data_IF_338627155958
#
_entry.id   IF_338627155958
#
_cell.length_a   1.000
_cell.length_b   1.000
_cell.length_c   1.000
_cell.angle_alpha   90.00
_cell.angle_beta   90.00
_cell.angle_gamma   90.00
#
_symmetry.space_group_name_H-M   'P 1'
#
loop_
_entity.id
_entity.type
_entity.pdbx_description
1 polymer ?
#
# COMPACT_ATOMS: atom_id res chain seq x y z
N UNK A 1 16.87 -23.99 -13.17
CA UNK A 1 15.91 -24.46 -13.62
C UNK A 1 16.24 -25.24 -15.10
N UNK A 2 17.03 -24.38 -15.92
CA UNK A 2 16.91 -25.11 -17.39
C UNK A 2 18.09 -26.11 -16.40
N UNK A 3 18.88 -26.06 -15.84
CA UNK A 3 19.60 -27.56 -15.67
C UNK A 3 19.25 -28.42 -14.97
N UNK A 4 18.69 -28.17 -14.27
CA UNK A 4 17.65 -29.31 -13.19
C UNK A 4 16.65 -30.18 -14.08
N UNK A 5 16.11 -29.62 -15.53
CA UNK A 5 15.24 -29.88 -16.48
C UNK A 5 15.73 -30.84 -17.38
N UNK A 6 17.72 -30.18 -17.75
CA UNK A 6 18.54 -31.09 -18.66
C UNK A 6 18.93 -32.37 -18.11
N UNK A 7 19.25 -32.24 -16.28
CA UNK A 7 19.73 -33.08 -15.70
C UNK A 7 19.14 -34.61 -16.17
N UNK A 8 17.69 -34.06 -16.07
CA UNK A 8 16.46 -34.99 -15.96
C UNK A 8 16.38 -35.10 -17.55
N UNK A 9 16.95 -34.96 -18.43
CA UNK A 9 16.43 -35.19 -20.03
C UNK A 9 15.20 -34.85 -20.17
N UNK A 10 14.45 -34.37 -19.95
CA UNK A 10 13.08 -33.67 -20.09
C UNK A 10 13.11 -32.24 -21.07
N UNK A 11 12.71 -31.92 -22.02
CA UNK A 11 11.41 -31.44 -22.78
C UNK A 11 11.28 -30.46 -22.33
N UNK A 12 10.98 -28.98 -22.50
CA UNK A 12 10.08 -27.87 -22.23
C UNK A 12 8.75 -28.60 -21.92
N UNK A 13 8.09 -29.31 -23.39
CA UNK A 13 7.08 -29.89 -23.19
C UNK A 13 6.79 -31.04 -22.33
N UNK A 14 7.13 -31.97 -22.35
CA UNK A 14 7.30 -32.81 -21.29
C UNK A 14 7.57 -32.71 -19.81
N UNK A 15 8.19 -31.40 -19.62
CA UNK A 15 7.87 -30.86 -18.01
C UNK A 15 6.48 -30.44 -17.89
N UNK A 16 5.91 -29.66 -19.22
CA UNK A 16 5.01 -28.51 -19.21
C UNK A 16 3.66 -30.52 -18.60
N UNK A 17 3.54 -31.22 -19.58
CA UNK A 17 2.87 -32.06 -19.04
C UNK A 17 2.66 -32.76 -17.86
N UNK A 18 4.18 -33.38 -17.28
CA UNK A 18 4.01 -33.92 -16.29
C UNK A 18 4.01 -32.62 -14.63
N UNK A 19 4.15 -31.16 -15.32
CA UNK A 19 4.22 -30.60 -13.69
C UNK A 19 2.34 -29.57 -13.99
N UNK A 20 1.69 -29.91 -14.96
CA UNK A 20 1.01 -29.23 -15.51
C UNK A 20 0.75 -27.71 -15.59
N UNK A 21 2.41 -26.99 -15.93
CA UNK A 21 2.38 -25.70 -16.37
C UNK A 21 2.77 -25.70 -17.59
N UNK A 22 2.30 -24.67 -18.35
CA UNK A 22 2.58 -24.28 -20.06
C UNK A 22 3.76 -24.37 -20.01
N UNK A 23 4.15 -25.25 -21.40
CA UNK A 23 5.59 -24.80 -21.89
C UNK A 23 6.19 -23.32 -22.31
N UNK A 24 5.21 -22.70 -22.37
CA UNK A 24 5.79 -21.12 -22.35
C UNK A 24 6.04 -20.52 -21.26
N UNK A 25 4.89 -21.21 -19.87
CA UNK A 25 6.00 -20.54 -18.37
C UNK A 25 6.93 -21.00 -18.62
N UNK A 26 6.86 -22.00 -18.28
CA UNK A 26 8.24 -22.79 -18.28
C UNK A 26 10.02 -22.25 -18.95
N UNK A 27 9.73 -21.67 -20.70
CA UNK A 27 10.37 -21.45 -21.20
C UNK A 27 10.86 -20.19 -20.53
N UNK A 28 10.16 -18.89 -20.18
CA UNK A 28 10.11 -17.64 -19.29
C UNK A 28 10.56 -17.37 -18.32
N UNK A 29 10.56 -18.53 -17.83
CA UNK A 29 11.34 -19.01 -16.59
C UNK A 29 12.94 -19.43 -16.62
N UNK A 30 13.39 -20.11 -17.59
CA UNK A 30 14.33 -20.62 -18.23
C UNK A 30 14.57 -19.58 -18.50
N UNK A 31 14.48 -18.89 -19.58
CA UNK A 31 15.30 -17.25 -19.77
C UNK A 31 15.29 -15.88 -19.11
N UNK A 32 14.97 -16.20 -17.56
CA UNK A 32 14.77 -15.38 -16.17
C UNK A 32 14.07 -14.23 -16.95
N UNK A 33 12.56 -14.56 -17.42
CA UNK A 33 11.79 -13.23 -17.72
C UNK A 33 10.49 -13.49 -16.85
N UNK A 34 10.37 -14.44 -16.26
CA UNK A 34 9.45 -14.63 -15.38
C UNK A 34 10.61 -15.00 -13.74
N UNK A 35 10.88 -13.54 -13.41
CA UNK A 35 11.60 -13.94 -11.95
C UNK A 35 11.25 -14.46 -10.80
N UNK A 36 9.64 -14.58 -10.78
CA UNK A 36 8.47 -14.59 -9.70
C UNK A 36 7.91 -15.71 -9.48
N UNK A 37 7.87 -16.81 -9.90
CA UNK A 37 6.59 -17.62 -9.72
C UNK A 37 5.53 -18.05 -8.55
N UNK A 38 4.68 -18.38 -8.80
CA UNK A 38 3.48 -18.90 -7.70
C UNK A 38 4.11 -19.97 -7.26
N UNK A 39 4.08 -19.93 -5.52
CA UNK A 39 4.45 -20.97 -4.61
C UNK A 39 3.61 -22.60 -5.74
N UNK A 40 2.86 -22.34 -5.91
CA UNK A 40 1.58 -23.59 -6.67
C UNK A 40 2.63 -24.15 -7.57
N UNK A 41 2.87 -22.99 -8.24
CA UNK A 41 3.68 -23.24 -9.64
C UNK A 41 5.11 -24.05 -9.43
N UNK A 42 5.80 -23.68 -8.41
CA UNK A 42 7.16 -23.93 -8.24
C UNK A 42 7.09 -25.28 -7.23
N UNK A 43 5.56 -25.76 -6.90
CA UNK A 43 5.41 -27.40 -6.32
C UNK A 43 5.23 -28.12 -7.34
N UNK A 44 4.32 -27.80 -8.22
CA UNK A 44 3.90 -28.73 -9.49
C UNK A 44 5.60 -28.83 -10.31
N UNK A 45 5.87 -28.00 -10.44
CA UNK A 45 7.31 -28.16 -11.20
C UNK A 45 8.39 -28.97 -10.69
N UNK A 46 8.38 -28.60 -9.35
CA UNK A 46 9.42 -30.16 -8.44
C UNK A 46 8.90 -30.95 -8.14
N UNK A 47 7.46 -31.14 -8.40
CA UNK A 47 6.82 -32.63 -8.89
C UNK A 47 7.10 -33.31 -9.99
N UNK A 48 6.21 -32.58 -11.04
CA UNK A 48 7.16 -32.79 -12.42
C UNK A 48 8.20 -33.22 -12.57
N UNK A 49 9.55 -32.53 -12.28
CA UNK A 49 10.85 -32.83 -11.91
C UNK A 49 11.20 -34.54 -11.47
N UNK A 50 10.41 -34.83 -10.48
CA UNK A 50 10.31 -35.60 -9.63
C UNK A 50 11.89 -35.56 -8.76
N UNK A 51 11.47 -34.51 -7.98
CA UNK A 51 12.81 -33.96 -7.26
C UNK A 51 12.73 -34.57 -5.66
N UNK A 52 14.17 -35.09 -5.79
CA UNK A 52 14.56 -35.76 -3.96
C UNK A 52 13.89 -34.33 -3.34
N UNK A 53 13.67 -34.58 -1.73
CA UNK A 53 13.10 -33.98 -0.73
C UNK A 53 14.28 -32.40 -0.73
N UNK A 54 15.29 -32.83 -0.96
CA UNK A 54 16.95 -32.28 -0.43
C UNK A 54 16.62 -31.05 -1.42
N UNK A 55 16.65 -31.57 -3.16
CA UNK A 55 17.03 -30.37 -3.71
C UNK A 55 15.34 -29.66 -4.08
N UNK A 56 13.88 -30.32 -4.29
CA UNK A 56 12.88 -29.95 -3.73
C UNK A 56 13.03 -28.49 -2.90
N UNK A 57 13.83 -29.15 -1.51
CA UNK A 57 13.45 -27.43 -0.14
C UNK A 57 14.76 -26.89 -1.03
N UNK A 58 15.82 -27.36 -1.34
CA UNK A 58 16.48 -26.32 -2.44
C UNK A 58 15.75 -25.22 -3.43
N UNK A 59 15.16 -25.71 -4.01
CA UNK A 59 14.60 -24.79 -5.02
C UNK A 59 13.95 -23.92 -4.41
N UNK A 60 12.94 -24.57 -3.91
CA UNK A 60 11.80 -24.30 -2.83
C UNK A 60 12.38 -22.43 -1.93
N UNK A 61 13.75 -23.16 -1.70
CA UNK A 61 14.46 -22.21 -0.86
C UNK A 61 14.50 -21.33 -1.56
N UNK A 62 15.49 -21.25 -2.54
CA UNK A 62 15.92 -20.50 -3.82
C UNK A 62 14.78 -19.73 -4.01
N UNK A 63 13.30 -19.88 -4.19
CA UNK A 63 12.43 -18.89 -5.09
C UNK A 63 11.87 -18.76 -3.77
N UNK A 64 11.97 -19.25 -2.15
CA UNK A 64 12.02 -17.88 -1.35
C UNK A 64 12.59 -16.95 -1.05
N UNK A 65 14.02 -17.17 -1.13
CA UNK A 65 14.95 -16.40 -1.42
C UNK A 65 14.74 -14.92 -2.73
N UNK A 66 14.47 -15.53 -3.99
CA UNK A 66 14.30 -14.85 -4.93
C UNK A 66 13.24 -13.87 -4.56
N UNK A 67 11.96 -14.65 -3.39
CA UNK A 67 10.77 -13.72 -2.94
C UNK A 67 11.51 -12.66 -1.95
N UNK A 68 11.08 -11.46 -2.20
CA UNK A 68 11.21 -10.83 -0.58
C UNK A 68 10.63 -11.72 0.25
N UNK A 69 11.95 -12.02 1.87
CA UNK A 69 11.15 -13.15 2.84
C UNK A 69 9.62 -12.36 3.46
N UNK A 70 9.01 -12.65 4.16
CA UNK A 70 8.25 -12.69 5.43
C UNK A 70 8.44 -11.49 5.78
N UNK A 71 8.33 -10.19 5.14
CA UNK A 71 8.34 -8.87 5.79
C UNK A 71 7.70 -8.70 6.69
N UNK A 72 8.16 -8.27 8.30
CA UNK A 72 8.01 -7.80 9.49
C UNK A 72 6.61 -7.14 9.21
N UNK A 73 5.43 -7.60 9.15
CA UNK A 73 4.01 -7.01 8.92
C UNK A 73 4.72 -5.89 7.64
N UNK A 74 4.40 -6.21 6.50
CA UNK A 74 4.58 -4.98 5.61
C UNK A 74 4.16 -3.36 6.84
N UNK A 75 5.39 -2.50 6.73
CA UNK A 75 4.77 -1.97 6.91
C UNK A 75 4.31 -0.66 6.22
N UNK A 76 2.88 -0.38 6.79
CA UNK A 76 2.00 1.01 6.30
C UNK A 76 3.00 2.02 5.67
N UNK A 77 2.25 1.66 3.89
CA UNK A 77 3.42 2.71 3.23
C UNK A 77 3.19 3.84 3.64
N UNK A 78 3.71 4.85 4.30
CA UNK A 78 3.50 6.53 4.39
C UNK A 78 4.58 6.84 3.76
N UNK A 79 4.47 7.48 2.99
CA UNK A 79 5.40 8.38 2.11
C UNK A 79 5.43 9.61 2.67
N UNK A 80 6.57 9.89 3.50
CA UNK A 80 6.18 11.08 4.24
C UNK A 80 6.77 12.34 3.32
N UNK A 81 7.09 12.36 2.57
CA UNK A 81 7.71 13.13 1.64
C UNK A 81 7.42 13.23 -0.05
N UNK A 82 6.86 12.16 -0.29
CA UNK A 82 7.11 11.93 -1.83
C UNK A 82 5.59 11.13 -2.50
N UNK A 83 4.61 12.09 -2.60
CA UNK A 83 3.45 11.41 -3.63
C UNK A 83 4.13 10.58 -4.28
N UNK A 84 3.26 9.65 -4.77
CA UNK A 84 3.71 8.88 -5.99
C UNK A 84 4.07 9.45 -7.02
N UNK A 85 4.84 9.71 -8.17
CA UNK A 85 4.75 11.03 -9.31
C UNK A 85 3.69 10.87 -10.08
N UNK A 86 3.43 12.30 -10.08
CA UNK A 86 1.90 12.50 -10.64
C UNK A 86 1.73 11.62 -12.06
N UNK A 87 0.90 11.17 -12.78
CA UNK A 87 0.43 11.21 -14.12
C UNK A 87 0.80 11.95 -15.05
N UNK A 88 1.29 12.47 -15.51
CA UNK A 88 2.13 13.30 -16.81
C UNK A 88 0.70 13.70 -17.57
N UNK A 89 -0.45 12.60 -17.83
CA UNK A 89 -1.71 12.74 -18.84
C UNK A 89 -2.78 12.52 -17.80
N UNK A 90 -3.14 13.30 -16.86
CA UNK A 90 -4.17 13.60 -16.33
C UNK A 90 -5.51 14.45 -17.16
N UNK A 91 -6.62 13.41 -17.45
CA UNK A 91 -7.59 13.97 -18.31
C UNK A 91 -8.84 13.15 -17.57
N UNK A 92 -10.02 14.21 -18.30
CA UNK A 92 -11.23 13.80 -17.86
C UNK A 92 -11.75 13.65 -16.34
N UNK A 93 -11.24 14.06 -15.82
CA UNK A 93 -11.40 14.54 -14.21
C UNK A 93 -11.22 16.31 -13.77
N UNK A 94 -11.62 17.27 -14.79
CA UNK A 94 -11.78 18.59 -14.25
C UNK A 94 -12.91 19.00 -12.98
N UNK A 95 -14.20 17.87 -13.49
CA UNK A 95 -15.20 18.79 -12.57
C UNK A 95 -15.08 18.06 -11.40
N UNK A 96 -14.42 16.99 -10.55
CA UNK A 96 -14.15 16.09 -9.67
C UNK A 96 -13.23 17.26 -9.52
N UNK A 97 -12.69 17.33 -9.84
CA UNK A 97 -11.05 17.95 -9.20
C UNK A 97 -11.29 19.74 -8.52
N UNK A 98 -12.42 19.97 -9.22
CA UNK A 98 -12.84 21.39 -9.29
C UNK A 98 -13.54 21.36 -7.87
N UNK A 99 -14.63 19.97 -7.56
CA UNK A 99 -15.28 20.22 -6.39
C UNK A 99 -14.48 20.33 -5.61
N UNK A 100 -13.25 19.25 -5.26
CA UNK A 100 -12.72 19.19 -3.85
C UNK A 100 -11.68 20.54 -4.01
N UNK A 101 -11.19 21.34 -4.95
CA UNK A 101 -10.78 22.37 -4.71
C UNK A 101 -11.37 23.21 -4.42
N UNK A 102 -13.17 23.29 -4.37
CA UNK A 102 -13.66 24.08 -3.78
C UNK A 102 -13.78 23.79 -2.03
N UNK A 103 -14.07 22.57 -1.90
CA UNK A 103 -14.09 22.02 -0.43
C UNK A 103 -12.47 22.15 0.28
N UNK A 104 -10.99 22.49 -0.18
CA UNK A 104 -10.12 22.86 0.11
C UNK A 104 -10.13 24.65 0.44
N UNK A 105 -10.41 24.95 -0.40
CA UNK A 105 -10.70 26.58 -0.58
C UNK A 105 -11.78 26.78 0.80
N UNK A 106 -13.49 26.86 1.17
CA UNK A 106 -13.72 26.45 2.11
C UNK A 106 -12.88 26.07 3.16
N UNK A 107 -12.23 25.52 3.90
CA UNK A 107 -11.19 24.75 4.90
C UNK A 107 -10.32 25.61 5.07
N UNK A 108 -9.60 26.41 3.97
CA UNK A 108 -8.84 27.80 4.23
C UNK A 108 -9.58 29.15 4.47
N UNK A 109 -10.75 29.22 4.00
CA UNK A 109 -11.22 30.64 4.49
C UNK A 109 -11.61 30.17 5.86
N UNK A 110 -11.68 28.96 6.47
CA UNK A 110 -12.16 29.15 8.22
C UNK A 110 -13.19 28.84 8.42
N UNK A 111 -14.40 28.81 7.03
CA UNK A 111 -15.74 28.34 6.81
C UNK A 111 -15.93 26.68 7.31
N UNK A 112 -15.48 26.25 7.59
CA UNK A 112 -15.64 25.24 7.98
C UNK A 112 -15.57 24.72 9.67
N UNK A 113 -16.54 24.05 10.35
CA UNK A 113 -16.37 24.44 12.04
C UNK A 113 -15.57 22.72 11.73
N UNK A 114 -14.80 22.10 10.77
CA UNK A 114 -14.15 21.27 11.21
C UNK A 114 -13.35 21.01 9.90
N UNK A 115 -12.02 19.94 9.98
CA UNK A 115 -10.85 19.89 8.34
C UNK A 115 -12.13 19.11 7.43
N UNK A 116 -12.36 19.55 6.03
CA UNK A 116 -13.45 19.15 5.38
C UNK A 116 -12.88 18.04 5.15
N UNK A 117 -13.72 16.52 4.78
CA UNK A 117 -13.45 15.54 4.54
C UNK A 117 -14.25 15.19 3.00
N UNK A 118 -13.70 14.53 2.01
CA UNK A 118 -14.00 14.02 0.56
C UNK A 118 -13.93 12.64 0.82
N UNK A 119 -14.91 11.74 0.27
CA UNK A 119 -14.64 10.57 -0.80
C UNK A 119 -14.72 10.52 -2.14
N UNK A 120 -13.48 10.02 -2.47
CA UNK A 120 -13.79 9.33 -3.72
C UNK A 120 -14.00 7.51 -4.35
N UNK A 121 -14.89 8.05 -4.43
CA UNK A 121 -15.48 6.51 -5.15
C UNK A 121 -15.12 5.86 -6.27
N UNK A 122 -15.24 4.68 -6.97
CA UNK A 122 -15.57 4.48 -8.30
C UNK A 122 -14.64 3.35 -8.61
N UNK A 123 -15.11 2.25 -10.03
CA UNK A 123 -14.45 1.31 -10.50
C UNK A 123 -13.17 1.11 -9.95
N UNK A 124 -12.47 -0.11 -10.15
CA UNK A 124 -10.72 -0.24 -9.86
C UNK A 124 -10.19 0.08 -11.27
N UNK A 125 -9.52 0.73 -11.41
CA UNK A 125 -8.49 1.24 -12.80
C UNK A 125 -9.02 3.00 -12.95
N UNK A 126 -10.03 3.15 -12.10
CA UNK A 126 -10.58 4.78 -12.56
C UNK A 126 -9.73 6.06 -12.24
N UNK A 127 -8.55 5.91 -11.64
CA UNK A 127 -7.66 6.91 -11.51
C UNK A 127 -7.85 7.54 -10.28
N UNK A 128 -8.98 6.63 -9.23
CA UNK A 128 -8.81 7.83 -8.15
C UNK A 128 -8.07 7.97 -7.49
N UNK A 129 -6.93 7.08 -7.10
CA UNK A 129 -6.14 7.32 -6.40
C UNK A 129 -5.04 8.59 -7.07
N UNK A 130 -5.16 8.55 -8.69
CA UNK A 130 -4.11 9.55 -9.34
C UNK A 130 -4.86 11.12 -9.32
N UNK A 131 -6.39 10.74 -8.82
CA UNK A 131 -6.83 12.20 -8.35
C UNK A 131 -6.34 12.85 -7.55
N UNK A 132 -6.61 12.16 -6.03
CA UNK A 132 -6.16 12.15 -4.86
C UNK A 132 -4.86 13.07 -4.55
N UNK A 133 -3.93 12.23 -5.04
CA UNK A 133 -2.58 12.57 -5.73
C UNK A 133 -2.21 14.23 -6.14
N UNK A 134 -3.07 13.72 -7.17
CA UNK A 134 -2.96 15.27 -7.95
C UNK A 134 -3.22 16.72 -7.48
N UNK A 135 -4.18 16.32 -6.07
CA UNK A 135 -5.17 17.12 -5.45
C UNK A 135 -4.15 17.52 -4.50
N UNK A 136 -3.04 16.50 -3.60
CA UNK A 136 -2.19 16.59 -2.74
C UNK A 136 -1.10 17.28 -3.62
N UNK A 137 -0.61 17.15 -4.70
CA UNK A 137 0.42 18.10 -5.48
C UNK A 137 0.22 19.61 -5.64
N UNK A 138 -1.68 19.92 -5.73
CA UNK A 138 -1.55 21.03 -5.84
C UNK A 138 -1.87 21.73 -4.25
N UNK A 139 -2.21 21.56 -3.26
CA UNK A 139 -2.27 21.76 -2.18
C UNK A 139 -1.07 21.72 -1.73
N UNK A 140 -0.01 21.04 -2.20
CA UNK A 140 1.23 21.23 -0.90
C UNK A 140 1.95 22.55 -0.90
N UNK A 141 2.12 23.78 -1.65
CA UNK A 141 2.26 24.94 -1.52
C UNK A 141 1.41 25.72 -0.04
N UNK A 142 0.32 25.45 0.23
CA UNK A 142 -0.52 25.61 0.94
C UNK A 142 -0.93 25.16 2.46
N UNK A 143 -0.01 23.80 2.41
CA UNK A 143 0.24 23.32 3.44
C UNK A 143 1.47 23.17 4.62
N UNK A 144 1.92 23.64 4.87
CA UNK A 144 2.81 24.25 5.32
C UNK A 144 4.07 22.74 6.17
N UNK A 145 2.62 21.82 6.72
CA UNK A 145 2.77 20.89 7.76
C UNK A 145 3.09 19.57 6.72
N UNK A 146 2.99 19.38 5.32
CA UNK A 146 2.64 18.61 4.10
C UNK A 146 1.70 17.97 3.93
N UNK A 147 1.86 17.15 3.34
CA UNK A 147 1.25 16.11 2.22
C UNK A 147 1.34 14.45 2.48
N UNK A 148 0.65 13.99 2.91
CA UNK A 148 0.39 12.31 3.34
C UNK A 148 -0.28 11.57 2.71
N UNK A 149 0.51 10.37 2.41
CA UNK A 149 -0.48 9.62 1.67
C UNK A 149 -0.28 8.22 2.41
N UNK A 150 -1.36 7.24 2.76
CA UNK A 150 -1.34 6.46 3.46
C UNK A 150 -2.23 5.42 3.14
N UNK A 151 -1.62 3.89 2.32
CA UNK A 151 -2.65 2.62 2.03
C UNK A 151 -2.76 2.19 3.00
N UNK A 152 -4.07 2.61 3.39
CA UNK A 152 -4.81 1.55 4.15
C UNK A 152 -5.36 0.35 4.13
N UNK A 153 -4.83 -0.47 2.39
CA UNK A 153 -4.53 -1.65 2.25
C UNK A 153 -6.06 -2.90 2.61
N UNK A 154 -7.37 -1.82 2.06
CA UNK A 154 -8.43 -2.00 2.91
C UNK A 154 -8.71 -3.15 1.43
N UNK A 155 -8.76 -3.95 1.10
CA UNK A 155 -8.96 -5.16 -0.04
C UNK A 155 -7.53 -6.14 0.07
N UNK A 156 -6.90 -6.42 1.13
CA UNK A 156 -5.99 -7.08 1.68
C UNK A 156 -6.79 -7.91 2.02
N UNK A 157 -6.33 -9.53 2.24
CA UNK A 157 -7.62 -10.83 2.57
C UNK A 157 -7.20 -10.40 4.35
N UNK A 158 -6.41 -9.53 4.99
CA UNK A 158 -5.95 -9.21 6.35
C UNK A 158 -5.87 -7.42 6.62
N UNK A 159 -6.52 -6.69 6.00
CA UNK A 159 -6.36 -5.30 6.29
C UNK A 159 -5.68 -5.31 7.91
N UNK A 160 -4.56 -4.03 7.87
CA UNK A 160 -4.12 -3.32 9.05
C UNK A 160 -5.11 -2.85 9.81
N UNK A 161 -5.51 -3.16 10.88
CA UNK A 161 -5.95 -2.11 11.66
C UNK A 161 -5.33 -0.81 12.45
N UNK A 162 -6.11 -0.05 12.14
CA UNK A 162 -6.09 1.74 12.63
C UNK A 162 -4.34 1.51 13.49
N UNK A 163 -4.34 0.84 14.46
CA UNK A 163 -3.62 0.81 15.47
C UNK A 163 -2.07 0.81 14.66
N UNK A 164 -1.90 -0.45 13.95
CA UNK A 164 -0.87 -0.74 13.15
C UNK A 164 -0.19 0.80 12.05
N UNK A 165 -1.50 1.66 11.60
CA UNK A 165 -1.52 2.36 10.99
C UNK A 165 -0.75 3.70 11.57
N UNK A 166 -1.22 4.07 12.89
CA UNK A 166 -0.56 4.82 13.53
C UNK A 166 0.59 5.50 14.03
N UNK A 167 1.44 4.80 14.05
CA UNK A 167 2.66 4.85 14.59
C UNK A 167 3.73 5.60 13.35
N UNK A 168 2.96 4.82 12.08
CA UNK A 168 3.76 4.72 10.78
C UNK A 168 3.06 6.80 10.86
N UNK A 169 2.16 6.63 11.14
CA UNK A 169 1.52 8.60 10.94
C UNK A 169 2.32 9.37 11.87
N UNK A 170 2.27 8.85 13.30
CA UNK A 170 3.01 9.56 13.77
C UNK A 170 4.27 9.77 13.86
N UNK A 171 5.41 8.72 13.54
CA UNK A 171 6.42 9.13 13.38
C UNK A 171 6.70 9.50 11.35
N UNK A 172 5.88 10.28 10.84
CA UNK A 172 5.98 11.11 9.59
C UNK A 172 5.78 12.34 10.21
N UNK A 173 5.82 12.97 11.09
CA UNK A 173 5.37 13.85 12.05
C UNK A 173 6.50 14.03 13.22
N UNK A 174 7.38 13.49 12.99
CA UNK A 174 8.37 13.17 14.09
C UNK A 174 8.27 12.90 15.37
N UNK A 175 7.25 12.32 15.91
CA UNK A 175 7.08 11.53 17.09
C UNK A 175 7.77 10.15 17.11
N UNK A 176 9.52 10.20 17.69
CA UNK A 176 10.00 9.29 17.80
C UNK A 176 9.11 8.01 18.32
N UNK A 177 10.65 6.93 18.12
CA UNK A 177 10.14 5.55 18.52
C UNK A 177 10.21 5.07 19.51
N UNK A 178 10.79 6.14 20.57
CA UNK A 178 11.11 6.05 22.23
C UNK A 178 9.51 6.53 22.66
N UNK A 179 8.95 7.60 22.36
CA UNK A 179 7.54 8.26 22.87
C UNK A 179 6.59 7.08 22.07
N UNK A 180 6.56 6.20 21.33
CA UNK A 180 5.83 5.47 20.67
C UNK A 180 5.56 4.32 21.46
N UNK A 181 6.86 3.79 22.07
CA UNK A 181 7.19 2.40 22.42
C UNK A 181 6.92 2.90 23.95
N UNK A 182 6.42 4.07 24.59
CA UNK A 182 5.80 4.57 25.90
C UNK A 182 4.13 4.21 26.01
N UNK A 183 3.37 4.80 24.74
CA UNK A 183 2.37 4.76 24.53
C UNK A 183 1.54 3.45 23.81
N UNK A 184 0.34 3.65 24.75
CA UNK A 184 -0.82 2.77 24.08
C UNK A 184 -1.32 2.90 22.96
N UNK A 185 -1.63 1.83 22.50
CA UNK A 185 -2.69 2.38 21.68
C UNK A 185 -3.72 3.49 21.31
N UNK A 186 -4.12 3.39 22.57
CA UNK A 186 -5.66 4.60 23.02
C UNK A 186 -4.75 5.79 22.65
N UNK A 187 -3.26 5.80 23.91
CA UNK A 187 -3.01 7.03 23.63
C UNK A 187 -2.19 7.99 22.69
N UNK A 188 -1.68 6.56 21.32
CA UNK A 188 -1.61 6.90 20.12
C UNK A 188 -2.58 7.61 19.28
N UNK A 189 -3.78 7.00 19.43
CA UNK A 189 -4.66 7.29 18.53
C UNK A 189 -5.31 9.46 19.59
N UNK A 190 -5.15 9.50 20.89
CA UNK A 190 -5.13 10.55 21.49
C UNK A 190 -3.79 11.47 20.84
N UNK A 191 -2.62 11.08 20.87
CA UNK A 191 -1.69 11.61 20.51
C UNK A 191 -1.76 12.54 18.64
N UNK A 192 -1.88 11.27 18.05
CA UNK A 192 -2.53 11.94 16.39
C UNK A 192 -3.75 12.58 16.94
N UNK A 193 -4.67 12.62 17.37
CA UNK A 193 -5.62 14.00 17.27
C UNK A 193 -5.32 15.31 17.86
N UNK A 194 -4.32 15.13 19.43
CA UNK A 194 -3.46 16.54 19.36
C UNK A 194 -2.76 16.96 18.60
N UNK A 195 -1.72 16.33 17.73
CA UNK A 195 -1.05 16.59 16.96
C UNK A 195 -1.89 17.00 15.42
N UNK A 196 -2.56 16.32 14.57
CA UNK A 196 -3.42 16.75 13.49
C UNK A 196 -4.73 18.51 14.02
N UNK A 197 -5.15 18.19 14.90
CA UNK A 197 -5.29 19.57 15.77
C UNK A 197 -4.67 20.46 14.76
N UNK A 198 -3.32 20.90 15.26
CA UNK A 198 -2.48 21.72 15.23
C UNK A 198 -1.58 22.57 13.93
N UNK A 199 -1.90 21.01 12.58
CA UNK A 199 -1.53 20.78 11.89
C UNK A 199 -2.17 21.12 10.15
N UNK A 200 -1.69 21.97 9.34
CA UNK A 200 -1.97 22.52 8.14
C UNK A 200 -1.60 21.40 7.45
N UNK A 201 -2.09 20.48 6.81
CA UNK A 201 -1.48 19.30 6.45
C UNK A 201 -2.34 18.53 5.35
N UNK A 202 -2.60 18.27 4.72
CA UNK A 202 -3.08 16.89 3.03
C UNK A 202 -3.28 15.67 3.76
N UNK A 203 -4.35 14.89 4.20
CA UNK A 203 -3.76 13.56 4.49
C UNK A 203 -4.63 13.03 3.45
N UNK A 204 -4.07 11.74 2.29
CA UNK A 204 -5.08 10.67 1.52
C UNK A 204 -4.96 9.46 2.46
N UNK A 205 -6.02 8.88 2.68
CA UNK A 205 -6.45 7.56 2.98
C UNK A 205 -6.69 6.87 1.95
N UNK A 206 -5.76 6.07 1.23
CA UNK A 206 -5.66 5.24 0.16
C UNK A 206 -6.47 3.96 0.36
N UNK A 207 -7.04 3.27 -0.66
CA UNK A 207 -7.58 2.17 -0.80
C UNK A 207 -8.42 1.77 0.90
N UNK A 208 -9.15 2.28 0.86
CA UNK A 208 -9.63 2.21 2.81
C UNK A 208 -10.71 1.32 2.22
N UNK A 209 -10.71 0.25 3.24
CA UNK A 209 -11.50 -1.29 2.89
C UNK A 209 -13.15 -0.81 4.11
N UNK A 210 -12.99 0.61 4.39
CA UNK A 210 -14.70 0.42 4.93
C UNK A 210 -14.36 1.29 5.68
N UNK A 211 -15.69 2.41 6.67
CA UNK A 211 -15.62 3.03 7.22
C UNK A 211 -14.60 3.27 8.76
N UNK A 212 -14.37 1.69 9.02
CA UNK A 212 -13.88 1.35 10.68
C UNK A 212 -12.18 1.86 10.48
N UNK A 213 -11.71 1.51 9.32
CA UNK A 213 -10.66 2.21 9.42
C UNK A 213 -10.15 4.04 9.10
N UNK A 214 -11.05 4.32 8.49
CA UNK A 214 -10.94 6.04 8.07
C UNK A 214 -11.39 6.64 9.48
N UNK A 215 -12.55 6.65 9.96
CA UNK A 215 -13.46 7.02 11.14
C UNK A 215 -12.54 7.82 12.04
N UNK A 216 -11.46 6.57 12.65
CA UNK A 216 -10.61 7.37 13.62
C UNK A 216 -9.85 8.03 13.48
N UNK A 217 -9.02 7.81 11.79
CA UNK A 217 -8.43 9.12 11.53
C UNK A 217 -8.77 10.49 11.29
N UNK A 218 -9.99 10.57 10.50
CA UNK A 218 -10.73 11.88 11.03
C UNK A 218 -9.96 12.65 11.83
N UNK A 219 -10.04 13.81 11.16
CA UNK A 219 -9.66 15.14 11.91
C UNK A 219 -10.33 15.40 13.08
N UNK A 220 -10.63 15.42 14.30
CA UNK A 220 -11.60 16.41 15.17
C UNK A 220 -11.48 17.67 15.05
N UNK A 221 -12.35 18.22 15.18
CA UNK A 221 -12.86 19.57 15.24
C UNK A 221 -11.79 20.06 16.82
N UNK A 222 -11.05 21.63 16.12
CA UNK A 222 -10.59 22.11 17.30
C UNK A 222 -11.39 22.63 18.23
N UNK A 223 -11.71 22.21 19.41
CA UNK A 223 -13.37 22.45 20.12
C UNK A 223 -13.66 21.67 21.20
N UNK A 224 -12.10 21.81 22.18
CA UNK A 224 -12.56 21.39 23.74
C UNK A 224 -13.68 22.60 23.90
N UNK A 225 -14.91 22.38 24.24
CA UNK A 225 -16.40 22.98 25.16
C UNK A 225 -16.58 21.97 25.93
N UNK A 226 -16.04 21.79 27.33
CA UNK A 226 -16.44 20.94 28.21
C UNK A 226 -17.76 21.99 28.57
N UNK A 227 -18.94 20.91 28.66
CA UNK A 227 -19.89 21.24 29.27
C UNK A 227 -20.40 20.24 29.89
#
# INVERSE_FOLDING_TARGET
MRELRQSRRLTIEELAEASGISGRAIGDMERGRSRRPHRGTITALAQGLDLDEAVRAELLGAARAARPGPQPAESVRISPYTLPRGVRDFVGRRAELSALRALAREADEGRAGAPPAAVVCGPPGSGKTTLAVRLAEELAASCPDGTFLVDLRGLDRRPPPVEQVLPVLLASWGVGDAELARLTAEERLARYHELTAGLRAVLVLDNAGGEAQVRPLLPRAGGCSWW
#
